data_IF_429439465301
#
_entry.id   IF_429439465301
#
_cell.length_a   1.000
_cell.length_b   1.000
_cell.length_c   1.000
_cell.angle_alpha   90.00
_cell.angle_beta   90.00
_cell.angle_gamma   90.00
#
_symmetry.space_group_name_H-M   'P 1'
#
loop_
_entity.id
_entity.type
_entity.pdbx_description
1 polymer ?
#
# COMPACT_ATOMS: atom_id res chain seq x y z
N UNK A 1 -17.58 1.76 -23.84
CA UNK A 1 -17.26 1.57 -22.51
C UNK A 1 -17.14 2.67 -21.17
N UNK A 2 -17.99 2.97 -20.24
CA UNK A 2 -17.55 3.44 -19.24
C UNK A 2 -16.62 3.26 -18.18
N UNK A 3 -15.32 3.68 -18.77
CA UNK A 3 -14.11 3.61 -17.42
C UNK A 3 -14.77 3.53 -16.16
N UNK A 4 -14.32 2.89 -15.45
CA UNK A 4 -14.26 2.96 -13.59
C UNK A 4 -13.24 2.91 -13.10
N UNK A 5 -13.09 3.59 -12.25
CA UNK A 5 -11.97 3.44 -10.78
C UNK A 5 -12.55 3.02 -9.73
N UNK A 6 -11.85 1.81 -9.32
CA UNK A 6 -12.32 0.74 -8.53
C UNK A 6 -10.96 0.72 -7.24
N UNK A 7 -11.31 1.12 -5.78
CA UNK A 7 -10.79 1.06 -4.98
C UNK A 7 -10.46 -0.27 -4.48
N UNK A 8 -9.47 -0.59 -4.10
CA UNK A 8 -9.31 -2.35 -3.28
C UNK A 8 -8.60 -2.37 -2.40
N UNK A 9 -8.84 -2.35 -1.32
CA UNK A 9 -8.36 -2.83 -0.10
C UNK A 9 -6.97 -4.42 -0.33
N UNK A 10 -6.50 -4.63 0.74
CA UNK A 10 -5.68 -5.66 0.57
C UNK A 10 -5.81 -7.09 0.81
N UNK A 11 -5.66 -6.58 2.42
CA UNK A 11 -6.18 -7.63 3.58
C UNK A 11 -7.22 -8.10 3.34
N UNK A 12 -7.70 -8.87 3.04
CA UNK A 12 -9.05 -10.08 3.73
C UNK A 12 -9.72 -9.50 2.24
N UNK A 13 -9.24 -8.71 1.13
CA UNK A 13 -9.62 -8.19 0.27
C UNK A 13 -9.45 -8.64 -1.26
N UNK A 14 -8.28 -8.26 -0.98
CA UNK A 14 -6.96 -9.00 -2.69
C UNK A 14 -6.35 -10.30 -2.17
N UNK A 15 -6.03 -9.95 -0.98
CA UNK A 15 -5.13 -11.05 -0.44
C UNK A 15 -6.10 -12.01 0.72
N UNK A 16 -5.99 -13.24 0.52
CA UNK A 16 -6.69 -14.14 1.63
C UNK A 16 -5.93 -14.10 3.12
N UNK A 17 -6.58 -14.77 4.25
CA UNK A 17 -6.14 -14.91 5.25
C UNK A 17 -4.65 -15.96 5.28
N UNK A 18 -4.48 -16.63 4.48
CA UNK A 18 -3.15 -17.31 4.27
C UNK A 18 -2.08 -16.18 3.54
N UNK A 19 -2.47 -15.13 2.95
CA UNK A 19 -1.30 -13.90 2.63
C UNK A 19 -1.59 -14.25 1.02
N UNK A 20 -2.32 -14.98 0.17
CA UNK A 20 -1.97 -15.73 -0.99
C UNK A 20 -3.42 -14.63 -2.03
N UNK A 21 -3.09 -14.40 -3.05
CA UNK A 21 -3.83 -13.91 -3.86
C UNK A 21 -4.39 -14.94 -4.69
N UNK A 22 -6.11 -15.09 -4.72
CA UNK A 22 -6.35 -16.38 -5.20
C UNK A 22 -6.48 -16.23 -6.89
N UNK A 23 -6.18 -17.50 -7.88
CA UNK A 23 -5.77 -17.20 -8.97
C UNK A 23 -7.46 -16.69 -9.49
N UNK A 24 -8.83 -16.81 -9.09
CA UNK A 24 -9.52 -16.27 -9.74
C UNK A 24 -9.60 -14.41 -9.42
N UNK A 25 -9.03 -14.08 -8.30
CA UNK A 25 -9.04 -12.41 -8.09
C UNK A 25 -7.59 -12.16 -9.24
N UNK A 26 -6.48 -12.65 -9.51
CA UNK A 26 -5.49 -12.18 -10.61
C UNK A 26 -6.01 -12.27 -11.51
N UNK A 27 -7.29 -13.29 -12.16
CA UNK A 27 -7.59 -12.81 -13.46
C UNK A 27 -8.77 -11.65 -13.44
N UNK A 28 -9.47 -11.73 -12.49
CA UNK A 28 -10.62 -10.77 -12.32
C UNK A 28 -9.94 -9.30 -12.44
N UNK A 29 -8.88 -8.99 -11.60
CA UNK A 29 -7.92 -7.83 -12.30
C UNK A 29 -7.31 -7.33 -13.02
N UNK A 30 -6.76 -8.18 -13.70
CA UNK A 30 -6.42 -8.30 -15.19
C UNK A 30 -7.24 -8.05 -16.10
N UNK A 31 -8.50 -8.31 -16.05
CA UNK A 31 -9.40 -8.40 -17.02
C UNK A 31 -10.25 -7.02 -16.56
N UNK A 32 -10.42 -6.41 -15.48
CA UNK A 32 -10.55 -5.72 -15.10
C UNK A 32 -10.02 -4.08 -15.68
N UNK A 33 -8.41 -4.20 -15.78
CA UNK A 33 -7.52 -3.80 -16.32
C UNK A 33 -7.02 -3.78 -18.06
N UNK A 34 -7.49 -4.45 -18.36
CA UNK A 34 -7.48 -5.02 -20.12
C UNK A 34 -9.06 -3.84 -20.73
N UNK A 35 -9.57 -4.24 -19.84
CA UNK A 35 -11.24 -3.59 -20.34
C UNK A 35 -11.00 -1.78 -19.93
N UNK A 36 -9.78 -1.36 -19.56
CA UNK A 36 -9.53 -0.25 -19.26
C UNK A 36 -10.13 0.60 -17.87
N UNK A 37 -10.33 -0.46 -17.36
CA UNK A 37 -10.84 0.43 -15.81
C UNK A 37 -9.74 0.76 -14.97
N UNK A 38 -9.57 1.55 -13.95
CA UNK A 38 -8.30 1.92 -13.27
C UNK A 38 -8.67 1.19 -12.00
N UNK A 39 -7.56 0.10 -11.26
CA UNK A 39 -7.57 0.05 -10.11
C UNK A 39 -6.51 0.50 -9.18
N UNK A 40 -7.32 1.17 -7.93
CA UNK A 40 -6.47 1.60 -7.06
C UNK A 40 -6.22 0.56 -5.75
N UNK A 41 -5.26 0.62 -5.16
CA UNK A 41 -4.65 -0.56 -4.51
C UNK A 41 -4.40 0.26 -2.65
N UNK A 42 -5.99 0.61 -2.33
CA UNK A 42 -5.63 1.37 -0.78
C UNK A 42 -5.21 -0.09 0.48
N UNK A 43 -4.05 0.69 1.37
CA UNK A 43 -3.80 -0.48 2.35
C UNK A 43 -3.06 0.51 3.38
N UNK A 44 -3.86 -0.02 4.50
CA UNK A 44 -2.91 0.70 6.07
C UNK A 44 -1.14 -0.05 5.83
N UNK A 45 -0.51 -0.61 4.86
CA UNK A 45 0.53 -1.45 5.14
C UNK A 45 1.54 -0.47 3.99
N UNK A 46 2.88 -0.07 4.16
CA UNK A 46 3.07 1.13 3.68
C UNK A 46 3.93 0.10 1.80
N UNK A 47 4.64 0.75 1.35
CA UNK A 47 4.89 0.53 -0.03
C UNK A 47 6.10 -0.46 0.13
N UNK A 48 6.73 -0.98 0.74
CA UNK A 48 8.07 -1.49 0.52
C UNK A 48 6.88 -2.99 1.64
N UNK A 49 6.21 -2.83 2.05
CA UNK A 49 5.40 -4.01 2.81
C UNK A 49 4.21 -4.94 1.87
N UNK A 50 4.24 -4.62 0.39
CA UNK A 50 3.58 -5.12 -0.03
C UNK A 50 4.18 -5.55 -1.13
N UNK A 51 3.68 -7.30 -1.34
CA UNK A 51 4.45 -7.97 -2.17
C UNK A 51 4.06 -7.70 -3.77
N UNK A 52 5.43 -8.11 -4.18
CA UNK A 52 5.46 -7.92 -5.69
C UNK A 52 4.70 -8.21 -6.61
N UNK A 53 4.26 -9.65 -6.31
CA UNK A 53 2.71 -10.25 -7.13
C UNK A 53 1.80 -9.15 -7.18
N UNK A 54 1.79 -8.52 -5.99
CA UNK A 54 0.46 -7.93 -5.68
C UNK A 54 0.49 -6.45 -6.79
N UNK A 55 1.94 -5.95 -6.80
CA UNK A 55 2.98 -4.31 -7.83
C UNK A 55 2.00 -4.80 -8.99
N UNK A 56 2.56 -6.19 -9.66
CA UNK A 56 2.77 -6.82 -10.88
C UNK A 56 1.48 -7.08 -11.68
N UNK A 57 0.12 -6.66 -11.26
CA UNK A 57 -1.12 -6.95 -11.63
C UNK A 57 -1.78 -5.96 -12.35
N UNK A 58 -1.24 -4.38 -12.48
CA UNK A 58 -1.30 -3.52 -13.19
C UNK A 58 -2.54 -2.60 -12.72
N UNK A 59 -1.79 -2.04 -11.44
CA UNK A 59 -2.88 -0.76 -10.27
C UNK A 59 -2.43 0.04 -11.62
N UNK A 60 -3.31 1.12 -11.50
CA UNK A 60 -2.89 2.59 -11.60
C UNK A 60 -2.59 3.52 -10.68
N UNK A 61 -2.61 3.16 -9.24
CA UNK A 61 -2.06 3.90 -8.33
C UNK A 61 -2.36 3.36 -7.21
N UNK A 62 -1.75 3.84 -6.49
CA UNK A 62 -1.72 2.73 -5.02
C UNK A 62 -1.81 4.43 -3.75
N UNK A 63 -2.42 4.06 -2.88
CA UNK A 63 -2.90 4.99 -1.59
C UNK A 63 -2.28 3.60 -0.01
N UNK A 64 -1.47 4.38 0.46
CA UNK A 64 -0.64 2.93 1.16
C UNK A 64 0.07 3.91 2.58
N UNK A 65 0.53 3.50 3.53
CA UNK A 65 0.34 3.78 4.70
C UNK A 65 0.01 4.60 5.00
N UNK A 66 -1.85 3.64 5.06
CA UNK A 66 -3.15 4.29 5.94
C UNK A 66 -3.45 6.38 5.31
N UNK A 67 -3.00 6.40 3.88
CA UNK A 67 -3.45 7.72 3.11
C UNK A 67 -2.12 8.39 3.37
N UNK A 68 -0.73 7.75 3.94
CA UNK A 68 -0.30 8.93 4.26
C UNK A 68 0.83 8.99 2.92
N UNK A 69 0.50 7.89 2.02
CA UNK A 69 1.31 7.72 0.61
C UNK A 69 0.51 7.28 -0.53
N UNK A 70 0.45 8.11 -1.58
CA UNK A 70 -0.40 8.42 -2.79
C UNK A 70 0.47 8.22 -3.67
N UNK A 71 0.91 7.32 -4.94
CA UNK A 71 1.26 6.48 -5.76
C UNK A 71 -0.14 6.63 -7.23
N UNK A 72 0.27 7.48 -8.05
CA UNK A 72 -0.64 7.76 -8.93
C UNK A 72 0.33 7.67 -10.80
N UNK A 73 0.25 6.84 -11.48
CA UNK A 73 0.65 7.21 -12.91
C UNK A 73 2.19 6.65 -13.04
N UNK A 74 2.66 6.50 -11.93
CA UNK A 74 4.16 5.70 -11.09
C UNK A 74 4.93 6.94 -10.85
N UNK A 75 3.93 7.88 -10.44
CA UNK A 75 4.54 9.09 -9.30
C UNK A 75 4.51 9.29 -7.92
N UNK A 76 4.43 9.41 -6.83
CA UNK A 76 4.47 9.90 -5.99
C UNK A 76 3.67 11.56 -6.04
N UNK A 77 2.31 11.21 -5.93
CA UNK A 77 1.54 12.74 -5.61
C UNK A 77 1.30 13.21 -4.03
N UNK A 78 1.22 11.87 -3.59
CA UNK A 78 1.73 13.07 -2.05
C UNK A 78 2.36 11.95 -0.91
N UNK A 79 2.79 12.91 0.24
CA UNK A 79 4.09 11.57 1.07
C UNK A 79 3.61 12.31 2.19
N UNK A 80 3.12 11.83 3.38
CA UNK A 80 3.55 12.64 4.56
C UNK A 80 3.97 12.12 5.67
N UNK A 81 5.18 12.61 5.95
CA UNK A 81 5.77 12.08 7.02
C UNK A 81 5.95 12.52 8.47
N UNK A 82 6.49 11.97 9.40
CA UNK A 82 6.29 12.51 10.87
C UNK A 82 7.46 12.78 10.81
N UNK A 83 7.46 14.40 11.24
CA UNK A 83 9.20 14.86 11.43
C UNK A 83 9.90 14.21 12.33
N UNK A 84 11.07 14.50 12.20
CA UNK A 84 12.34 13.89 13.41
C UNK A 84 11.78 13.86 14.84
N UNK A 85 11.14 15.28 15.26
CA UNK A 85 11.55 15.57 16.81
C UNK A 85 10.14 14.80 17.34
N UNK A 86 8.47 14.42 16.32
CA UNK A 86 7.73 13.53 17.24
C UNK A 86 7.88 12.05 16.69
N UNK A 87 8.70 11.55 15.82
CA UNK A 87 9.25 9.94 15.69
C UNK A 87 10.38 10.10 16.76
N UNK A 88 11.03 11.09 17.42
CA UNK A 88 12.11 10.67 17.97
C UNK A 88 11.18 10.62 19.52
N UNK A 89 10.34 11.39 20.02
CA UNK A 89 9.39 11.65 20.75
C UNK A 89 8.41 10.51 21.02
N UNK A 90 8.15 9.51 20.17
CA UNK A 90 6.88 8.73 19.81
C UNK A 90 7.84 7.00 20.14
N UNK A 91 9.36 7.25 19.62
CA UNK A 91 10.00 5.96 20.04
C UNK A 91 11.01 5.80 21.57
N UNK A 92 11.34 6.97 21.86
CA UNK A 92 11.45 7.28 23.29
C UNK A 92 10.17 6.72 24.15
N UNK A 93 9.09 7.04 23.91
CA UNK A 93 7.95 6.70 25.10
C UNK A 93 7.65 5.17 24.56
N UNK A 94 7.73 4.46 23.33
CA UNK A 94 7.30 3.28 23.35
C UNK A 94 8.37 2.34 23.87
N UNK A 95 9.79 2.83 23.78
CA UNK A 95 11.05 2.21 24.61
C UNK A 95 10.66 1.80 26.13
N UNK A 96 10.09 2.95 26.68
CA UNK A 96 10.09 3.23 28.22
C UNK A 96 9.15 2.63 28.86
N UNK A 97 8.35 2.31 27.71
CA UNK A 97 6.99 1.62 27.93
C UNK A 97 7.09 0.30 28.23
N UNK A 98 7.89 -0.23 27.17
CA UNK A 98 8.11 -1.42 26.60
C UNK A 98 7.35 -2.03 25.79
N UNK A 99 6.80 -1.01 24.57
CA UNK A 99 5.93 -1.31 23.64
C UNK A 99 6.71 -1.36 22.50
N UNK A 100 6.61 -2.58 21.83
CA UNK A 100 6.87 -3.41 20.12
C UNK A 100 6.40 -2.26 19.73
N UNK A 101 7.36 -1.57 18.79
CA UNK A 101 6.93 -0.77 17.32
C UNK A 101 7.77 -0.58 16.33
N UNK A 102 7.21 -0.28 15.55
CA UNK A 102 8.34 -0.10 13.87
C UNK A 102 7.79 1.65 13.04
N UNK A 103 8.51 1.91 12.48
CA UNK A 103 8.20 3.41 11.71
C UNK A 103 8.37 2.62 10.28
N UNK A 104 7.49 2.40 9.72
CA UNK A 104 7.42 1.87 8.21
C UNK A 104 8.26 3.33 7.46
N UNK A 105 9.82 2.84 6.87
CA UNK A 105 9.99 3.51 5.75
C UNK A 105 9.92 3.24 4.20
N UNK A 106 10.31 4.08 3.54
CA UNK A 106 10.81 4.12 1.87
C UNK A 106 11.63 2.93 2.04
N UNK A 107 12.02 2.14 1.37
CA UNK A 107 13.50 1.32 0.87
C UNK A 107 14.24 2.33 0.50
N UNK A 108 14.65 3.70 -0.02
CA UNK A 108 14.98 4.64 -0.38
C UNK A 108 15.50 5.17 1.03
N UNK A 109 15.18 5.21 2.27
CA UNK A 109 15.53 5.92 3.00
C UNK A 109 16.87 5.05 4.01
N UNK A 110 16.82 3.38 3.51
CA UNK A 110 18.01 2.65 4.42
C UNK A 110 18.87 2.75 3.66
N UNK A 111 19.02 3.21 2.27
CA UNK A 111 20.55 3.53 1.80
C UNK A 111 20.96 5.40 2.00
#
# INVERSE_FOLDING_TARGET
>A
MNQKVVFLDVDGTIVNDKGIIPESTQIAIRKAVENGHKLVVCSGRSLFQLPQMLLDLGFSGMVTAAGAQVIAGGKEIYHAVIDEEHRKFIGDYMEKNNFVYCFPTDARDLM
#
